data_IF_938505279661
#
_entry.id   IF_938505279661
#
_cell.length_a   1.000
_cell.length_b   1.000
_cell.length_c   1.000
_cell.angle_alpha   90.00
_cell.angle_beta   90.00
_cell.angle_gamma   90.00
#
_symmetry.space_group_name_H-M   'P 1'
#
loop_
_entity.id
_entity.type
_entity.pdbx_description
1 polymer ?
#
# COMPACT_ATOMS: atom_id res chain seq x y z
N UNK A 1 -13.47 -13.97 21.17
CA UNK A 1 -11.95 -13.56 20.02
C UNK A 1 -12.49 -12.82 19.29
N UNK A 2 -13.30 -12.50 19.11
CA UNK A 2 -13.59 -11.17 18.00
C UNK A 2 -12.95 -9.56 17.33
N UNK A 3 -13.77 -9.32 18.97
CA UNK A 3 -13.92 -7.57 18.89
C UNK A 3 -12.48 -7.09 19.44
N UNK A 4 -11.48 -8.13 20.63
CA UNK A 4 -10.31 -7.74 20.92
C UNK A 4 -9.48 -7.67 19.74
N UNK A 5 -9.44 -8.83 18.96
CA UNK A 5 -8.49 -9.09 17.80
C UNK A 5 -8.61 -8.02 16.95
N UNK A 6 -9.72 -7.51 16.45
CA UNK A 6 -10.13 -6.67 15.76
C UNK A 6 -9.68 -5.45 15.94
N UNK A 7 -10.16 -5.26 17.05
CA UNK A 7 -9.48 -3.71 17.48
C UNK A 7 -8.09 -3.85 17.56
N UNK A 8 -7.15 -4.99 18.07
CA UNK A 8 -5.82 -4.76 18.16
C UNK A 8 -5.33 -4.63 16.48
N UNK A 9 -5.73 -5.47 15.68
CA UNK A 9 -5.32 -5.09 14.08
C UNK A 9 -5.77 -3.74 13.98
N UNK A 10 -6.73 -3.00 14.23
CA UNK A 10 -7.42 -1.82 13.70
C UNK A 10 -6.03 -0.90 14.55
N UNK A 11 -5.95 -0.71 15.71
CA UNK A 11 -4.87 -0.27 16.48
C UNK A 11 -3.57 -0.59 15.73
N UNK A 12 -3.02 -1.52 15.55
CA UNK A 12 -1.65 -2.23 14.78
C UNK A 12 -1.46 -1.27 13.20
N UNK A 13 -2.25 -1.54 12.98
CA UNK A 13 -2.75 -0.66 11.51
C UNK A 13 -2.46 0.98 11.59
N UNK A 14 -3.26 0.88 12.70
CA UNK A 14 -3.63 2.93 12.87
C UNK A 14 -2.40 2.85 13.82
N UNK A 15 -1.23 2.50 13.86
CA UNK A 15 0.47 2.70 14.82
C UNK A 15 1.13 2.91 13.30
N UNK A 16 0.62 1.98 12.26
CA UNK A 16 1.34 1.61 11.20
C UNK A 16 1.31 2.59 9.99
N UNK A 17 0.33 2.90 10.46
CA UNK A 17 0.15 4.09 8.85
C UNK A 17 0.71 5.38 9.68
N UNK A 18 0.78 5.83 11.46
CA UNK A 18 1.45 6.57 12.00
C UNK A 18 2.94 7.02 11.63
N UNK A 19 3.55 5.30 11.26
CA UNK A 19 5.17 5.60 10.54
C UNK A 19 5.42 6.25 9.31
N UNK A 20 4.44 6.03 8.56
CA UNK A 20 4.71 7.12 7.53
C UNK A 20 4.42 8.33 7.28
N UNK A 21 3.47 9.04 8.30
CA UNK A 21 3.05 10.27 8.49
C UNK A 21 4.66 10.61 8.86
N UNK A 22 5.19 10.81 8.78
CA UNK A 22 6.51 11.00 8.94
C UNK A 22 6.22 12.41 9.40
N UNK A 23 6.64 13.01 10.83
CA UNK A 23 6.32 14.46 11.64
C UNK A 23 7.06 15.05 10.69
N UNK A 24 7.00 15.74 9.21
CA UNK A 24 7.99 16.72 9.15
C UNK A 24 7.20 17.97 8.71
N UNK A 25 6.68 18.69 10.00
CA UNK A 25 7.02 20.41 10.03
C UNK A 25 6.81 20.40 11.73
N UNK A 26 8.07 21.37 12.46
CA UNK A 26 8.08 21.11 14.23
C UNK A 26 7.23 22.24 14.27
N UNK A 27 5.99 23.15 13.64
CA UNK A 27 4.98 23.90 14.22
C UNK A 27 4.08 23.36 14.67
N UNK A 28 3.63 23.68 16.22
CA UNK A 28 2.93 23.18 16.87
C UNK A 28 2.21 24.83 16.67
N UNK A 29 1.13 24.73 16.52
CA UNK A 29 0.30 25.42 16.09
C UNK A 29 0.23 26.49 14.48
N UNK A 30 0.01 25.32 13.92
CA UNK A 30 -0.31 25.57 12.53
C UNK A 30 -1.24 25.14 11.54
N UNK A 31 -1.79 25.76 10.92
CA UNK A 31 -2.88 24.88 9.68
C UNK A 31 -3.37 25.49 8.46
N UNK A 32 -4.13 24.64 7.71
CA UNK A 32 -4.04 24.85 6.57
C UNK A 32 -5.07 26.46 6.20
N UNK A 33 -4.69 27.07 5.30
CA UNK A 33 -5.15 28.24 5.15
C UNK A 33 -6.75 27.84 4.55
N UNK A 34 -8.19 28.46 4.62
CA UNK A 34 -9.08 27.59 3.71
C UNK A 34 -8.67 27.57 1.46
N UNK A 35 -8.19 28.01 1.57
CA UNK A 35 -7.82 28.14 0.09
C UNK A 35 -7.20 26.65 -0.60
N UNK A 36 -6.83 25.75 0.49
CA UNK A 36 -5.80 24.77 0.73
C UNK A 36 -6.63 23.67 1.16
N UNK A 37 -7.53 23.72 1.61
CA UNK A 37 -8.66 23.01 2.24
C UNK A 37 -9.38 22.30 1.33
N UNK A 38 -9.25 20.63 0.95
CA UNK A 38 -10.31 20.22 -0.32
C UNK A 38 -11.42 19.45 0.81
N UNK A 39 -10.78 18.94 1.91
CA UNK A 39 -12.06 18.61 2.54
C UNK A 39 -12.59 18.73 3.81
N UNK A 40 -13.32 18.74 4.79
CA UNK A 40 -13.46 18.92 5.78
C UNK A 40 -14.06 17.60 6.63
N UNK A 41 -13.78 16.97 7.83
CA UNK A 41 -14.15 15.89 8.47
C UNK A 41 -14.50 16.18 10.20
N UNK A 42 -15.82 16.16 10.95
CA UNK A 42 -15.62 16.75 11.85
C UNK A 42 -15.98 15.41 13.11
N UNK A 43 -15.64 15.56 14.18
CA UNK A 43 -15.71 14.76 15.11
C UNK A 43 -15.28 13.27 15.30
N UNK A 44 -13.67 13.50 14.67
CA UNK A 44 -12.66 12.60 14.29
C UNK A 44 -11.37 12.61 14.74
N UNK A 45 -11.10 11.68 15.63
CA UNK A 45 -9.51 11.34 16.07
C UNK A 45 -8.32 12.02 14.97
N UNK A 46 -7.36 12.14 15.20
CA UNK A 46 -6.29 12.41 14.37
C UNK A 46 -6.21 11.45 13.88
N UNK A 47 -6.20 9.73 14.08
CA UNK A 47 -5.62 8.69 13.37
C UNK A 47 -6.51 8.53 12.46
N UNK A 48 -8.55 8.87 12.49
CA UNK A 48 -8.99 8.41 11.82
C UNK A 48 -8.75 9.76 10.21
N UNK A 49 -8.19 11.17 10.88
CA UNK A 49 -8.03 11.98 9.95
C UNK A 49 -6.60 11.12 9.13
N UNK A 50 -5.93 10.77 9.66
CA UNK A 50 -4.98 10.05 9.10
C UNK A 50 -5.08 8.81 7.89
N UNK A 51 -5.93 8.02 8.08
CA UNK A 51 -6.61 7.03 7.19
C UNK A 51 -7.17 7.67 6.17
N UNK A 52 -7.83 8.41 6.86
CA UNK A 52 -9.34 9.58 5.59
C UNK A 52 -8.24 9.89 4.56
N UNK A 53 -6.83 10.79 4.73
CA UNK A 53 -6.00 10.85 4.20
C UNK A 53 -5.07 10.03 3.07
N UNK A 54 -5.11 8.42 3.83
CA UNK A 54 -3.87 7.66 3.06
C UNK A 54 -4.97 6.79 2.17
N UNK A 55 -6.52 6.78 2.39
CA UNK A 55 -7.26 6.16 1.29
C UNK A 55 -7.65 7.11 -0.09
N UNK A 56 -7.19 8.56 0.04
CA UNK A 56 -7.78 9.72 -0.70
C UNK A 56 -6.25 9.42 -1.35
N UNK A 57 -6.32 9.02 -2.52
CA UNK A 57 -5.36 9.07 -3.38
C UNK A 57 -4.52 10.64 -4.09
N UNK A 58 -5.00 11.57 -3.96
CA UNK A 58 -5.05 12.79 -4.19
C UNK A 58 -4.42 13.70 -2.74
N UNK A 59 -4.79 13.00 -1.91
CA UNK A 59 -4.71 13.68 -0.71
C UNK A 59 -3.22 13.98 -0.52
N UNK A 60 -2.43 14.94 -0.31
CA UNK A 60 -0.91 14.96 0.27
C UNK A 60 -0.40 15.73 1.75
N UNK A 61 -1.58 16.33 2.55
CA UNK A 61 -1.32 15.46 3.98
C UNK A 61 -2.83 16.25 4.68
N UNK A 62 -3.20 16.96 5.99
CA UNK A 62 -4.05 17.15 6.41
C UNK A 62 -3.63 17.81 7.80
N UNK A 63 -4.40 19.12 8.21
CA UNK A 63 -4.30 19.70 9.59
C UNK A 63 -5.49 19.27 10.44
N UNK A 64 -5.14 18.54 11.40
CA UNK A 64 -5.80 18.32 13.06
C UNK A 64 -5.90 19.79 13.76
N UNK A 65 -7.43 19.85 14.24
CA UNK A 65 -7.26 20.75 15.08
C UNK A 65 -7.68 20.21 15.88
N UNK A 66 -7.60 19.70 17.53
CA UNK A 66 -7.32 19.16 18.71
C UNK A 66 -8.77 19.74 19.12
N UNK A 67 -9.47 20.76 19.19
CA UNK A 67 -9.83 21.78 20.40
C UNK A 67 -11.50 21.13 19.51
N UNK A 68 -11.73 21.52 18.49
CA UNK A 68 -12.91 20.81 17.91
C UNK A 68 -12.88 19.26 16.99
N UNK A 69 -12.12 18.23 17.27
CA UNK A 69 -11.67 17.34 16.28
C UNK A 69 -11.88 17.05 15.35
N UNK A 70 -11.44 18.32 14.54
CA UNK A 70 -11.43 18.94 13.11
C UNK A 70 -10.23 18.40 12.21
N UNK A 71 -10.83 17.67 11.43
CA UNK A 71 -10.00 17.31 10.29
C UNK A 71 -9.94 18.04 8.83
N UNK A 72 -8.79 18.70 8.60
CA UNK A 72 -8.54 20.01 7.23
C UNK A 72 -7.80 19.08 6.01
N UNK A 73 -8.39 18.70 5.42
CA UNK A 73 -7.51 17.65 4.34
C UNK A 73 -6.95 18.39 3.18
N UNK A 74 -5.94 18.52 2.63
CA UNK A 74 -5.29 18.93 1.39
C UNK A 74 -4.88 18.23 0.53
N UNK A 75 -5.21 18.32 -1.15
CA UNK A 75 -4.37 17.72 -2.14
C UNK A 75 -3.10 18.48 -3.13
N UNK A 76 -2.80 19.68 -1.94
CA UNK A 76 -1.74 20.68 -2.31
C UNK A 76 -0.72 20.01 -1.92
N UNK A 77 0.60 20.15 -2.54
CA UNK A 77 1.98 19.79 -2.01
C UNK A 77 2.84 20.07 -1.02
N UNK A 78 3.03 19.69 -0.24
CA UNK A 78 3.90 20.10 0.83
C UNK A 78 4.50 21.34 0.48
N UNK A 79 5.42 21.90 -0.42
CA UNK A 79 6.19 22.56 -0.40
C UNK A 79 5.05 23.84 -0.81
N UNK A 80 4.34 24.07 -1.10
CA UNK A 80 3.20 25.05 -1.67
C UNK A 80 2.07 25.54 -0.50
N UNK A 81 1.91 24.48 0.45
CA UNK A 81 1.06 24.51 1.67
C UNK A 81 2.18 25.24 2.69
N UNK A 82 3.62 24.90 2.64
CA UNK A 82 4.29 25.46 3.59
C UNK A 82 4.09 26.63 3.63
N UNK A 83 3.39 27.52 2.74
CA UNK A 83 4.09 29.15 2.42
C UNK A 83 2.97 29.30 3.11
N UNK A 84 1.84 28.69 2.79
CA UNK A 84 0.14 29.14 3.00
C UNK A 84 -0.20 28.87 4.27
N UNK A 85 0.57 28.15 5.33
CA UNK A 85 -0.35 27.89 6.55
C UNK A 85 -0.32 28.84 7.44
N UNK A 86 -0.67 29.00 8.44
CA UNK A 86 -1.26 29.94 8.91
C UNK A 86 -1.24 29.79 10.89
N UNK A 87 -0.95 30.68 11.56
CA UNK A 87 -1.16 30.39 13.18
C UNK A 87 -2.50 30.18 14.08
N UNK A 88 -2.23 29.08 14.22
CA UNK A 88 -3.54 28.34 14.94
C UNK A 88 -3.38 26.98 16.25
N UNK A 89 -3.72 27.97 17.14
CA UNK A 89 -3.06 27.20 18.69
C UNK A 89 -3.51 25.98 18.57
N UNK A 90 -2.78 24.86 18.85
CA UNK A 90 -3.16 23.43 18.93
C UNK A 90 -2.96 22.79 18.04
N UNK A 91 -3.60 23.20 16.87
CA UNK A 91 -2.83 22.49 15.60
C UNK A 91 -2.05 21.79 15.29
N UNK A 92 -1.91 20.71 14.53
CA UNK A 92 -0.85 19.97 13.92
C UNK A 92 -1.24 19.44 12.37
N UNK A 93 -0.48 19.53 12.02
CA UNK A 93 0.02 19.44 10.62
C UNK A 93 0.67 18.39 10.02
N UNK A 94 0.34 17.20 9.16
CA UNK A 94 0.97 16.22 8.80
C UNK A 94 1.04 16.22 7.16
N UNK A 95 2.00 15.50 6.59
CA UNK A 95 1.86 15.66 5.11
C UNK A 95 2.21 13.94 5.08
N UNK A 96 1.83 13.19 4.01
CA UNK A 96 2.55 12.13 3.69
C UNK A 96 3.28 12.15 2.66
N UNK A 97 4.47 10.60 3.12
CA UNK A 97 5.77 10.85 2.68
C UNK A 97 5.82 9.21 1.83
N UNK A 98 5.58 8.91 0.85
CA UNK A 98 5.95 7.88 0.14
C UNK A 98 7.57 7.57 0.03
N UNK A 99 7.75 6.62 0.21
CA UNK A 99 9.17 6.38 -0.46
C UNK A 99 9.33 6.49 -1.96
N UNK A 100 10.91 6.68 -2.39
CA UNK A 100 10.60 7.55 -3.60
C UNK A 100 10.27 6.69 -4.24
N UNK A 101 9.79 7.16 -5.71
CA UNK A 101 9.30 5.84 -6.71
C UNK A 101 8.12 5.31 -6.30
N UNK A 102 8.01 5.39 -5.17
CA UNK A 102 6.45 4.88 -4.97
C UNK A 102 4.97 5.37 -5.45
N UNK A 103 4.12 4.78 -5.84
CA UNK A 103 2.60 5.94 -5.94
C UNK A 103 1.52 4.82 -5.06
N UNK A 104 0.78 5.79 -4.62
CA UNK A 104 -0.33 5.30 -3.51
C UNK A 104 -1.26 4.84 -4.53
N UNK A 105 -2.28 3.73 -4.04
CA UNK A 105 -3.41 3.49 -3.95
C UNK A 105 -3.61 2.76 -2.90
N UNK A 106 -4.95 3.03 -2.75
CA UNK A 106 -5.88 2.95 -1.59
C UNK A 106 -5.30 2.63 0.22
N UNK A 107 -4.30 3.74 0.49
CA UNK A 107 -3.41 3.60 1.25
C UNK A 107 -2.07 2.26 1.20
N UNK A 108 -1.89 2.44 0.19
CA UNK A 108 -0.56 1.45 0.10
C UNK A 108 0.36 1.56 -0.85
N UNK A 109 1.48 1.40 -0.64
CA UNK A 109 2.41 2.17 -1.56
C UNK A 109 2.97 0.84 -2.76
N UNK A 110 3.07 1.53 -3.86
CA UNK A 110 3.66 0.38 -4.66
C UNK A 110 4.67 0.75 -5.46
N UNK A 111 6.01 -0.06 -6.49
CA UNK A 111 6.72 0.44 -7.11
C UNK A 111 7.15 -0.56 -8.44
N UNK A 112 6.88 -0.52 -9.26
CA UNK A 112 7.54 -1.54 -10.75
C UNK A 112 9.05 -1.43 -10.14
N UNK A 113 9.39 -2.62 -10.11
CA UNK A 113 10.83 -2.65 -10.47
C UNK A 113 11.49 -2.63 -12.09
N UNK A 114 11.97 -2.32 -12.07
CA UNK A 114 12.66 -1.90 -13.50
C UNK A 114 14.00 -3.15 -13.67
N UNK A 115 13.51 -4.28 -13.71
CA UNK A 115 14.70 -5.32 -13.73
C UNK A 115 13.44 -6.60 -13.71
N UNK A 116 13.89 -7.72 -14.46
CA UNK A 116 13.24 -8.80 -14.33
C UNK A 116 14.42 -9.62 -14.04
N UNK A 117 14.17 -10.71 -12.72
CA UNK A 117 14.94 -11.72 -11.91
C UNK A 117 13.59 -13.04 -11.60
N UNK A 118 14.35 -13.58 -10.96
CA UNK A 118 13.55 -14.88 -10.36
C UNK A 118 12.85 -14.45 -9.12
N UNK A 119 12.08 -15.10 -8.72
CA UNK A 119 11.27 -15.00 -7.86
C UNK A 119 11.62 -14.85 -6.33
N UNK A 120 12.52 -15.70 -5.84
CA UNK A 120 13.29 -15.42 -4.46
C UNK A 120 13.89 -13.77 -4.63
N UNK A 121 14.97 -13.50 -5.71
CA UNK A 121 15.85 -12.20 -5.78
C UNK A 121 14.70 -10.99 -5.76
N UNK A 122 13.34 -11.16 -6.69
CA UNK A 122 12.40 -10.16 -6.43
C UNK A 122 12.23 -9.80 -4.85
N UNK A 123 11.57 -10.98 -4.53
CA UNK A 123 11.53 -10.78 -2.96
C UNK A 123 12.37 -10.21 -1.91
N UNK A 124 13.68 -10.39 -2.11
CA UNK A 124 14.50 -10.25 -1.23
C UNK A 124 14.89 -8.53 -1.82
N UNK A 125 14.77 -8.20 -2.74
CA UNK A 125 15.04 -6.91 -3.41
C UNK A 125 14.07 -5.98 -2.72
N UNK A 126 12.75 -6.34 -2.56
CA UNK A 126 11.58 -5.63 -1.92
C UNK A 126 12.29 -5.43 -0.33
N UNK A 127 12.32 -6.78 -0.05
CA UNK A 127 12.52 -6.75 1.39
C UNK A 127 13.95 -6.17 2.03
N UNK A 128 14.56 -5.32 1.04
CA UNK A 128 15.94 -4.70 1.07
C UNK A 128 15.38 -3.29 1.10
N UNK A 129 14.31 -2.86 0.17
CA UNK A 129 13.83 -1.62 0.88
C UNK A 129 12.71 -1.67 2.13
N UNK A 130 12.84 -2.73 2.77
CA UNK A 130 11.88 -2.42 3.67
C UNK A 130 10.42 -2.41 3.92
N UNK A 131 10.02 -3.25 2.58
CA UNK A 131 8.90 -3.76 1.53
C UNK A 131 8.43 -5.26 1.37
N UNK A 132 7.39 -5.20 0.71
CA UNK A 132 7.31 -6.73 0.31
C UNK A 132 7.14 -6.69 -1.12
N UNK A 133 7.05 -8.35 -1.71
CA UNK A 133 6.98 -8.37 -3.14
C UNK A 133 5.65 -7.79 -2.86
N UNK A 134 4.40 -7.37 -3.98
CA UNK A 134 3.12 -7.52 -4.01
C UNK A 134 2.34 -8.79 -4.00
N UNK A 135 1.28 -9.18 -3.27
CA UNK A 135 0.21 -10.16 -3.58
C UNK A 135 -1.19 -9.08 -3.13
N UNK A 136 -2.03 -9.87 -4.10
CA UNK A 136 -3.12 -8.46 -3.96
C UNK A 136 -4.38 -9.73 -3.50
N UNK A 137 -4.75 -9.01 -2.50
CA UNK A 137 -5.72 -9.59 -1.43
C UNK A 137 -7.59 -10.04 -2.09
N UNK A 138 -7.46 -9.18 -3.29
CA UNK A 138 -8.65 -9.16 -3.87
C UNK A 138 -8.29 -8.26 -5.65
N UNK A 139 -10.01 -8.54 -6.44
CA UNK A 139 -9.66 -8.01 -7.64
C UNK A 139 -9.38 -6.26 -7.79
N UNK A 140 -9.43 -5.61 -6.77
CA UNK A 140 -9.25 -3.99 -6.53
C UNK A 140 -7.72 -3.77 -6.62
N UNK A 141 -6.92 -4.85 -5.59
CA UNK A 141 -5.57 -4.76 -6.03
C UNK A 141 -4.89 -5.46 -6.90
N UNK A 142 -5.56 -6.46 -7.66
CA UNK A 142 -5.02 -7.04 -9.39
C UNK A 142 -5.19 -5.35 -10.00
N UNK A 143 -6.21 -5.39 -9.61
CA UNK A 143 -6.38 -3.96 -10.85
C UNK A 143 -5.23 -2.76 -10.22
N UNK A 144 -4.33 -2.52 -9.48
CA UNK A 144 -3.41 -1.74 -9.39
C UNK A 144 -2.25 -1.74 -9.64
N UNK A 145 -2.00 -3.39 -9.48
CA UNK A 145 -0.90 -3.86 -9.82
C UNK A 145 -1.09 -4.19 -11.30
N UNK A 146 -2.18 -4.40 -11.64
CA UNK A 146 -1.98 -4.38 -13.35
C UNK A 146 -1.77 -2.66 -13.70
N UNK A 147 -2.08 -1.76 -13.23
CA UNK A 147 -2.67 -0.61 -13.88
C UNK A 147 -0.32 -0.08 -14.09
N UNK A 148 -0.04 -0.31 -12.51
CA UNK A 148 1.68 0.00 -12.23
C UNK A 148 2.44 -1.00 -13.23
N UNK A 149 2.07 -2.27 -13.24
CA UNK A 149 2.70 -3.21 -14.13
C UNK A 149 2.72 -3.33 -15.15
N UNK A 150 1.94 -2.07 -15.82
CA UNK A 150 1.11 -1.61 -17.25
C UNK A 150 2.18 -2.63 -18.37
N UNK A 151 2.25 -3.55 -19.52
CA UNK A 151 2.83 -3.89 -20.41
C UNK A 151 3.69 -4.87 -19.89
N UNK A 152 4.28 -5.31 -18.73
CA UNK A 152 5.10 -6.47 -18.28
C UNK A 152 4.26 -7.52 -17.55
N UNK A 153 4.63 -8.65 -16.97
CA UNK A 153 3.95 -9.53 -16.17
C UNK A 153 5.38 -9.59 -15.25
N UNK A 154 4.26 -9.53 -13.85
CA UNK A 154 4.77 -9.82 -12.58
C UNK A 154 5.12 -10.36 -11.53
N UNK A 155 5.56 -10.80 -10.96
CA UNK A 155 5.97 -11.80 -9.78
C UNK A 155 4.31 -11.41 -8.47
N UNK A 156 3.81 -12.56 -8.07
CA UNK A 156 3.02 -12.67 -6.80
C UNK A 156 3.97 -13.27 -5.97
N UNK A 157 3.63 -12.46 -4.41
CA UNK A 157 4.33 -12.99 -3.30
C UNK A 157 3.73 -14.37 -3.01
N UNK A 158 3.62 -15.29 -4.36
CA UNK A 158 2.91 -16.60 -3.80
C UNK A 158 3.53 -17.88 -4.43
N UNK A 159 3.85 -18.92 -3.22
CA UNK A 159 4.22 -20.05 -4.18
C UNK A 159 3.18 -21.74 -3.29
N UNK A 160 3.30 -22.66 -3.91
CA UNK A 160 2.21 -23.86 -3.01
C UNK A 160 3.84 -24.89 -2.98
N UNK A 161 4.87 -24.38 -2.50
CA UNK A 161 5.64 -25.23 -1.98
C UNK A 161 5.83 -25.22 -0.64
N UNK A 162 5.88 -26.91 0.36
CA UNK A 162 5.77 -28.09 -0.29
C UNK A 162 4.90 -28.81 -0.15
N UNK A 163 4.02 -28.14 -0.64
CA UNK A 163 2.41 -28.38 -0.28
C UNK A 163 1.73 -28.39 -1.82
N UNK A 164 1.79 -29.30 -3.09
CA UNK A 164 1.28 -28.81 -4.02
C UNK A 164 -0.39 -28.40 -4.06
N UNK A 165 -0.48 -27.48 -5.04
CA UNK A 165 -1.97 -27.52 -4.70
C UNK A 165 -2.98 -26.29 -3.53
N UNK A 166 -1.33 -26.12 -2.62
CA UNK A 166 -1.70 -25.46 -1.32
C UNK A 166 -1.55 -24.08 -1.51
N UNK A 167 -1.81 -23.10 -2.27
CA UNK A 167 -1.14 -22.02 -2.51
C UNK A 167 -1.24 -20.88 -1.60
N UNK A 168 0.06 -20.29 -1.21
CA UNK A 168 0.13 -19.44 0.65
C UNK A 168 0.91 -18.06 -0.22
N UNK A 169 1.06 -17.22 0.98
CA UNK A 169 1.77 -16.22 0.88
C UNK A 169 3.16 -16.81 1.45
N UNK A 170 4.60 -16.86 0.21
CA UNK A 170 5.83 -17.08 0.64
C UNK A 170 6.09 -16.46 1.94
N UNK A 171 6.14 -15.32 2.67
CA UNK A 171 6.51 -14.84 3.61
C UNK A 171 5.92 -15.25 5.04
N UNK A 172 4.66 -15.66 5.25
CA UNK A 172 4.00 -16.11 6.10
C UNK A 172 3.07 -17.88 6.40
N UNK A 173 3.50 -18.27 4.91
CA UNK A 173 2.38 -19.42 4.96
C UNK A 173 0.88 -19.61 4.98
N UNK A 174 0.36 -18.45 5.12
CA UNK A 174 -0.68 -18.32 5.45
C UNK A 174 -1.49 -18.62 3.91
N UNK A 175 -2.44 -19.51 4.14
CA UNK A 175 -3.15 -19.83 3.04
C UNK A 175 -3.75 -18.39 2.09
N UNK A 176 -4.00 -18.21 0.55
CA UNK A 176 -4.67 -17.22 0.19
C UNK A 176 -5.94 -17.77 0.35
N UNK A 177 -7.07 -16.73 0.05
CA UNK A 177 -7.94 -16.66 0.12
C UNK A 177 -8.77 -16.03 -0.99
N UNK A 178 -7.80 -14.99 -1.95
CA UNK A 178 -7.87 -14.42 -3.35
C UNK A 178 -7.07 -15.09 -3.94
N UNK A 179 -7.37 -15.84 -5.32
CA UNK A 179 -6.60 -16.25 -6.27
C UNK A 179 -7.42 -15.66 -7.87
N UNK A 180 -6.95 -15.75 -8.67
CA UNK A 180 -7.38 -15.01 -9.74
C UNK A 180 -6.82 -15.89 -11.35
N UNK A 181 -6.41 -17.11 -11.11
CA UNK A 181 -6.16 -18.17 -11.79
C UNK A 181 -6.61 -17.88 -13.34
N UNK A 182 -5.71 -18.04 -14.42
CA UNK A 182 -6.24 -17.57 -16.21
C UNK A 182 -7.19 -19.58 -16.20
N UNK A 183 -8.08 -19.35 -17.19
CA UNK A 183 -8.83 -20.70 -17.22
C UNK A 183 -7.73 -22.06 -17.83
N UNK A 184 -7.71 -23.33 -16.84
CA UNK A 184 -6.53 -24.31 -16.74
C UNK A 184 -5.46 -23.82 -16.00
N UNK A 185 -5.88 -22.71 -15.13
CA UNK A 185 -4.15 -22.68 -13.97
C UNK A 185 -4.67 -22.92 -12.62
N UNK A 186 -3.96 -23.29 -12.20
CA UNK A 186 -2.52 -24.01 -11.71
C UNK A 186 -2.52 -25.35 -12.65
N UNK A 187 -1.69 -25.44 -14.08
CA UNK A 187 -1.25 -26.82 -14.50
C UNK A 187 -0.54 -27.38 -14.26
N UNK A 188 1.32 -27.11 -13.78
CA UNK A 188 2.49 -26.87 -13.64
C UNK A 188 2.82 -28.02 -12.57
N UNK A 189 2.40 -28.53 -11.41
CA UNK A 189 2.23 -29.39 -10.54
C UNK A 189 3.57 -28.79 -10.12
N UNK A 190 4.26 -29.50 -9.57
CA UNK A 190 5.22 -29.76 -8.72
C UNK A 190 6.78 -28.81 -9.72
N UNK A 191 6.81 -28.95 -10.57
CA UNK A 191 7.83 -28.32 -11.35
C UNK A 191 7.48 -27.01 -11.83
N UNK A 192 6.17 -25.78 -11.44
CA UNK A 192 5.57 -24.84 -11.11
C UNK A 192 4.92 -24.23 -10.02
N UNK A 193 5.29 -23.64 -8.67
CA UNK A 193 5.59 -23.34 -7.84
C UNK A 193 5.15 -21.47 -7.28
N UNK A 194 5.54 -20.82 -8.29
CA UNK A 194 5.50 -19.46 -8.50
C UNK A 194 4.44 -19.25 -8.98
N UNK A 195 3.78 -17.70 -8.42
CA UNK A 195 2.89 -17.37 -9.05
C UNK A 195 3.79 -16.25 -10.24
N UNK A 196 2.87 -15.61 -11.19
CA UNK A 196 2.84 -14.15 -11.74
C UNK A 196 1.36 -13.50 -12.12
N UNK A 197 1.51 -12.60 -12.25
CA UNK A 197 0.45 -11.77 -12.73
C UNK A 197 0.33 -11.35 -14.42
N UNK A 198 -0.37 -11.70 -15.20
CA UNK A 198 -0.03 -11.39 -16.25
C UNK A 198 -0.87 -9.81 -16.49
N UNK A 199 -0.08 -9.00 -17.11
CA UNK A 199 -0.72 -7.39 -16.70
C UNK A 199 -1.50 -6.90 -18.14
N UNK A 200 -1.28 -7.17 -19.00
CA UNK A 200 -1.61 -6.76 -20.35
C UNK A 200 -3.08 -7.41 -20.73
N UNK A 201 -2.66 -8.44 -20.88
CA UNK A 201 -3.71 -9.34 -22.14
C UNK A 201 -4.59 -9.82 -21.29
N UNK A 202 -4.08 -10.74 -19.89
CA UNK A 202 -5.01 -12.33 -19.64
C UNK A 202 -5.67 -11.28 -18.40
N UNK A 203 -4.86 -10.65 -17.64
CA UNK A 203 -5.31 -10.24 -16.56
C UNK A 203 -5.34 -10.86 -15.07
N UNK A 204 -4.74 -12.21 -15.24
CA UNK A 204 -4.78 -12.97 -14.42
C UNK A 204 -3.53 -13.55 -14.09
N UNK A 205 -3.89 -15.07 -13.36
CA UNK A 205 -2.40 -15.80 -12.59
C UNK A 205 -1.97 -16.97 -13.76
N UNK A 206 -0.87 -17.33 -13.52
CA UNK A 206 -0.46 -18.48 -14.00
C UNK A 206 0.64 -19.53 -13.09
N UNK A 207 0.71 -20.27 -12.88
CA UNK A 207 2.06 -21.02 -11.84
C UNK A 207 3.17 -21.18 -12.94
N UNK A 208 4.42 -20.48 -12.49
CA UNK A 208 5.69 -20.69 -13.30
C UNK A 208 6.69 -21.55 -12.31
N UNK A 209 7.85 -22.03 -13.25
CA UNK A 209 9.10 -22.20 -12.15
C UNK A 209 9.26 -20.53 -11.51
N UNK A 210 9.76 -20.95 -10.51
CA UNK A 210 10.17 -20.08 -9.57
C UNK A 210 11.54 -19.48 -9.58
N UNK A 211 12.52 -20.42 -11.06
CA UNK A 211 13.62 -19.66 -11.08
C UNK A 211 13.24 -19.30 -12.71
N UNK A 212 12.43 -19.27 -13.22
CA UNK A 212 12.15 -17.98 -14.21
C UNK A 212 12.18 -16.62 -13.51
N UNK A 213 12.47 -15.83 -14.87
CA UNK A 213 12.89 -14.28 -14.94
C UNK A 213 11.43 -13.47 -15.23
N UNK A 214 10.69 -12.94 -14.10
CA UNK A 214 9.77 -11.96 -14.37
C UNK A 214 9.96 -10.56 -13.21
N UNK A 215 9.41 -9.80 -14.23
CA UNK A 215 9.37 -7.81 -13.11
C UNK A 215 8.77 -8.11 -11.67
N UNK A 216 8.72 -7.52 -11.13
CA UNK A 216 8.28 -7.60 -9.33
C UNK A 216 7.49 -6.02 -9.35
N UNK A 217 6.65 -6.05 -8.03
CA UNK A 217 6.04 -4.27 -8.10
C UNK A 217 6.40 -4.83 -5.98
N UNK A 218 7.48 -4.06 -5.61
CA UNK A 218 7.34 -4.03 -4.00
C UNK A 218 6.38 -2.86 -3.28
N UNK A 219 5.44 -3.66 -2.72
CA UNK A 219 4.49 -3.33 -1.58
C UNK A 219 4.89 -3.01 -0.52
N UNK A 220 4.46 -1.83 0.02
CA UNK A 220 4.63 -1.21 1.18
C UNK A 220 2.88 -0.79 1.63
N UNK A 221 2.79 -1.68 2.34
CA UNK A 221 1.69 -1.72 3.48
C UNK A 221 1.40 -0.34 4.01
N UNK A 222 0.81 0.65 3.89
CA UNK A 222 0.40 1.90 4.45
C UNK A 222 -0.78 1.84 5.16
N UNK A 223 -1.46 0.81 5.80
CA UNK A 223 -3.40 0.32 6.29
C UNK A 223 -3.24 -0.66 6.16
#
# INVERSE_FOLDING_TARGET
>A
MTVVMLMLVVLLKSVESMKLMKFINPSFDHCLTSGHVQRTITDVSRLTCSSACLVDEQCQGFCFLPPDRTCLITHTDQTTVLQALQETAGAVTYFIELKEGFVRKNGNGYRLMQSSVNHGTGRQACWNLGTNMSLPKNEKESQYIREIGKGVTVWALADDDPHEGTWKNTDTDEVLTYVNWMPSEPNGGTGENCVIEATANIKSWIDVSCASSYWYICQYLLY
#
